data_IF_102447866402
#
_entry.id   IF_102447866402
#
_cell.length_a   1.000
_cell.length_b   1.000
_cell.length_c   1.000
_cell.angle_alpha   90.00
_cell.angle_beta   90.00
_cell.angle_gamma   90.00
#
_symmetry.space_group_name_H-M   'P 1'
#
loop_
_entity.id
_entity.type
_entity.pdbx_description
1 polymer ?
#
# COMPACT_ATOMS: atom_id res chain seq x y z
N UNK A 1 29.14 -1.59 -6.03
CA UNK A 1 28.15 -0.57 -5.47
C UNK A 1 27.05 -0.96 -4.95
N UNK A 2 26.45 -1.37 -3.70
CA UNK A 2 25.59 -2.32 -3.56
C UNK A 2 24.22 -0.96 -3.39
N UNK A 3 23.33 -0.85 -4.18
CA UNK A 3 22.34 0.01 -3.99
C UNK A 3 21.33 -1.19 -3.13
N UNK A 4 21.09 -0.53 -1.91
CA UNK A 4 19.80 -1.02 -1.17
C UNK A 4 18.60 -0.03 -1.63
N UNK A 5 18.42 -1.35 -3.06
CA UNK A 5 17.05 -1.43 -2.54
C UNK A 5 15.88 -1.37 -2.05
N UNK A 6 15.57 -0.15 -1.44
CA UNK A 6 14.36 -0.38 -0.22
C UNK A 6 13.25 -0.90 -1.31
N UNK A 7 12.84 -1.74 -1.76
CA UNK A 7 11.51 -2.66 -2.80
C UNK A 7 10.58 -1.77 -1.27
N UNK A 8 10.00 -1.00 -2.05
CA UNK A 8 8.71 -0.57 -1.39
C UNK A 8 7.48 -1.35 -0.89
N UNK A 9 7.46 -1.54 -0.20
CA UNK A 9 6.39 -2.58 0.48
C UNK A 9 4.45 -3.01 0.16
N UNK A 10 4.99 -2.42 -0.90
CA UNK A 10 3.40 -2.40 -1.52
C UNK A 10 3.21 -2.47 -3.11
N UNK A 11 4.60 -3.39 -3.72
CA UNK A 11 4.93 -3.11 -5.01
C UNK A 11 4.04 -4.47 -5.42
N UNK A 12 3.17 -4.39 -6.40
CA UNK A 12 3.12 -5.80 -7.64
C UNK A 12 4.46 -6.37 -7.99
N UNK A 13 4.65 -7.50 -8.73
CA UNK A 13 5.66 -7.92 -8.95
C UNK A 13 6.42 -8.09 -10.24
N UNK A 14 5.27 -6.93 -11.28
CA UNK A 14 5.66 -6.50 -12.25
C UNK A 14 6.58 -5.33 -11.70
N UNK A 15 5.83 -4.33 -11.11
CA UNK A 15 6.39 -3.22 -10.75
C UNK A 15 7.76 -2.84 -10.10
N UNK A 16 8.09 -4.29 -9.22
CA UNK A 16 9.28 -4.61 -8.93
C UNK A 16 10.23 -4.98 -9.74
N UNK A 17 10.23 -5.65 -10.48
CA UNK A 17 10.84 -6.01 -12.04
C UNK A 17 11.20 -5.03 -12.80
N UNK A 18 10.67 -4.09 -13.26
CA UNK A 18 10.76 -2.73 -13.86
C UNK A 18 11.86 -2.39 -13.29
N UNK A 19 11.41 -2.05 -11.43
CA UNK A 19 12.53 -1.12 -10.70
C UNK A 19 13.76 -1.43 -11.12
N UNK A 20 13.73 -3.06 -10.97
CA UNK A 20 15.11 -3.62 -11.03
C UNK A 20 15.84 -3.62 -12.09
N UNK A 21 14.98 -3.79 -13.12
CA UNK A 21 15.60 -3.67 -14.83
C UNK A 21 15.70 -2.11 -15.11
N UNK A 22 15.17 -0.95 -13.85
CA UNK A 22 16.00 0.45 -14.29
C UNK A 22 14.79 0.78 -15.36
N UNK A 23 13.77 0.11 -15.64
CA UNK A 23 12.51 0.61 -16.65
C UNK A 23 11.77 2.15 -16.34
N UNK A 24 11.95 2.84 -17.19
CA UNK A 24 11.12 4.20 -16.71
C UNK A 24 9.66 3.94 -17.02
N UNK A 25 9.29 3.84 -15.54
CA UNK A 25 7.96 3.65 -15.70
C UNK A 25 7.20 4.21 -14.64
N UNK A 26 5.38 4.43 -14.53
CA UNK A 26 5.14 4.92 -13.40
C UNK A 26 4.12 3.64 -12.45
N UNK A 27 4.95 3.60 -11.17
CA UNK A 27 3.64 2.85 -10.49
C UNK A 27 2.93 2.42 -10.67
N UNK A 28 1.62 3.73 -10.74
CA UNK A 28 0.19 3.35 -10.77
C UNK A 28 -0.10 2.60 -12.54
N UNK A 29 0.67 2.63 -13.22
CA UNK A 29 0.17 2.03 -14.51
C UNK A 29 0.70 0.82 -14.50
N UNK A 30 1.72 0.40 -14.19
CA UNK A 30 2.30 -1.27 -13.42
C UNK A 30 1.43 -2.11 -12.96
N UNK A 31 0.98 -1.30 -11.58
CA UNK A 31 -0.02 -2.09 -10.60
C UNK A 31 -1.26 -2.44 -11.61
N UNK A 32 -1.24 -0.98 -11.98
CA UNK A 32 -3.02 -1.49 -12.57
C UNK A 32 -2.58 -2.48 -13.73
N UNK A 33 -2.32 -2.60 -14.73
CA UNK A 33 -1.81 -3.41 -15.60
C UNK A 33 -1.63 -4.85 -15.34
N UNK A 34 -1.06 -4.82 -14.19
CA UNK A 34 -0.33 -6.26 -13.54
C UNK A 34 -2.09 -6.99 -12.75
N UNK A 35 -2.67 -5.79 -12.06
CA UNK A 35 -3.98 -6.05 -11.90
C UNK A 35 -5.37 -6.46 -12.11
N UNK A 36 -5.02 -5.93 -13.68
CA UNK A 36 -6.64 -6.12 -14.25
C UNK A 36 -6.23 -7.06 -15.77
N UNK A 37 -4.97 -7.57 -15.61
CA UNK A 37 -4.49 -8.55 -16.82
C UNK A 37 -4.75 -9.66 -16.46
N UNK A 38 -5.94 -10.42 -17.17
CA UNK A 38 -6.86 -11.84 -17.01
C UNK A 38 -5.59 -13.28 -16.37
N UNK A 39 -4.42 -13.17 -16.97
CA UNK A 39 -3.71 -13.67 -17.22
C UNK A 39 -2.66 -13.78 -15.88
N UNK A 40 -2.84 -12.76 -15.71
CA UNK A 40 -1.32 -12.08 -13.94
C UNK A 40 -0.83 -13.21 -13.42
N UNK A 41 -1.63 -14.35 -13.46
CA UNK A 41 -0.84 -15.69 -12.48
C UNK A 41 0.22 -16.37 -13.12
N UNK A 42 -0.01 -16.20 -14.36
CA UNK A 42 0.69 -17.32 -15.86
C UNK A 42 2.21 -16.57 -16.40
N UNK A 43 2.84 -17.28 -16.47
CA UNK A 43 4.18 -17.06 -17.22
C UNK A 43 3.93 -16.13 -18.80
N UNK A 44 2.53 -17.12 -19.43
CA UNK A 44 2.13 -16.08 -20.83
C UNK A 44 1.77 -14.61 -20.31
N UNK A 45 0.97 -14.48 -19.39
CA UNK A 45 0.70 -13.16 -18.86
C UNK A 45 1.72 -12.09 -18.28
N UNK A 46 2.90 -12.91 -17.62
CA UNK A 46 3.64 -11.41 -17.15
C UNK A 46 4.53 -11.60 -18.30
N UNK A 47 4.95 -12.42 -19.22
CA UNK A 47 5.79 -12.91 -20.73
C UNK A 47 4.71 -11.08 -21.03
N UNK A 48 3.73 -11.03 -21.30
CA UNK A 48 3.46 -10.27 -22.38
C UNK A 48 2.79 -8.61 -21.93
N UNK A 49 2.95 -8.15 -20.54
CA UNK A 49 2.87 -7.66 -19.54
C UNK A 49 4.40 -6.49 -19.95
N UNK A 50 5.45 -7.41 -20.05
CA UNK A 50 6.95 -7.34 -19.92
C UNK A 50 7.08 -6.68 -21.48
N UNK A 51 6.09 -7.06 -22.26
CA UNK A 51 6.40 -6.72 -23.56
C UNK A 51 5.41 -5.60 -24.15
N UNK A 52 4.79 -4.96 -23.51
CA UNK A 52 4.21 -3.63 -23.15
C UNK A 52 5.51 -2.54 -23.04
N UNK A 53 6.21 -3.46 -22.14
CA UNK A 53 7.25 -2.20 -21.95
C UNK A 53 8.38 -2.42 -23.04
N UNK A 54 7.86 -2.84 -24.39
CA UNK A 54 9.23 -2.67 -25.28
C UNK A 54 10.43 -3.75 -24.34
N UNK A 55 10.46 -4.97 -23.81
CA UNK A 55 11.03 -5.53 -23.02
C UNK A 55 11.45 -6.67 -23.66
N UNK A 56 12.28 -7.58 -24.31
CA UNK A 56 12.57 -8.47 -24.70
C UNK A 56 12.92 -9.53 -23.18
N UNK A 57 12.06 -10.48 -23.40
CA UNK A 57 11.77 -11.40 -22.95
C UNK A 57 11.27 -12.85 -23.27
N UNK A 58 12.22 -14.15 -22.19
CA UNK A 58 12.43 -15.58 -22.76
C UNK A 58 11.62 -16.45 -21.26
N UNK A 59 10.43 -17.12 -21.55
CA UNK A 59 9.87 -17.83 -20.46
C UNK A 59 11.11 -19.48 -20.68
N UNK A 60 11.70 -19.91 -19.98
CA UNK A 60 12.63 -20.91 -19.80
C UNK A 60 12.06 -22.28 -19.22
N UNK A 61 12.65 -23.40 -19.42
CA UNK A 61 12.45 -24.19 -18.58
C UNK A 61 13.99 -24.97 -18.38
N UNK A 62 14.49 -25.15 -17.12
CA UNK A 62 15.39 -25.73 -16.70
C UNK A 62 15.25 -26.85 -16.51
N UNK A 63 15.94 -27.95 -17.13
CA UNK A 63 16.08 -29.47 -16.77
C UNK A 63 16.77 -29.90 -15.59
N UNK A 64 18.06 -28.89 -15.42
CA UNK A 64 19.07 -29.56 -14.65
C UNK A 64 19.16 -27.91 -13.60
N UNK A 65 18.84 -28.56 -12.45
CA UNK A 65 18.56 -27.30 -11.45
C UNK A 65 19.83 -26.29 -10.94
N UNK A 66 20.52 -27.32 -10.84
CA UNK A 66 21.81 -27.41 -10.24
C UNK A 66 23.08 -26.72 -10.82
N UNK A 67 22.95 -27.22 -12.72
CA UNK A 67 24.14 -26.06 -13.09
C UNK A 67 22.76 -24.54 -13.75
N UNK A 68 21.83 -24.95 -13.90
CA UNK A 68 20.79 -24.09 -14.64
C UNK A 68 20.35 -22.58 -13.95
N UNK A 69 21.02 -22.69 -12.13
CA UNK A 69 20.49 -21.94 -11.30
C UNK A 69 21.80 -21.11 -11.24
N UNK A 70 23.01 -21.47 -11.21
CA UNK A 70 24.83 -21.31 -11.32
C UNK A 70 24.48 -20.30 -12.20
N UNK A 71 24.16 -20.35 -13.99
CA UNK A 71 24.26 -19.51 -14.99
C UNK A 71 23.03 -18.15 -15.21
N UNK A 72 21.93 -18.70 -13.98
CA UNK A 72 20.80 -17.35 -14.49
C UNK A 72 21.65 -16.43 -13.53
N UNK A 73 21.31 -15.05 -14.17
CA UNK A 73 21.62 -14.19 -14.20
C UNK A 73 20.42 -13.37 -13.35
N UNK A 74 20.74 -12.66 -12.17
CA UNK A 74 19.70 -11.66 -11.40
C UNK A 74 19.13 -10.30 -11.87
N UNK A 75 18.18 -9.79 -12.13
CA UNK A 75 16.95 -10.37 -11.65
C UNK A 75 15.73 -10.94 -12.75
N UNK A 76 15.62 -12.25 -11.79
CA UNK A 76 14.67 -13.13 -12.64
C UNK A 76 13.02 -13.54 -12.08
N UNK A 77 12.07 -13.87 -12.98
CA UNK A 77 11.06 -13.94 -11.87
C UNK A 77 11.22 -15.82 -12.36
N UNK A 78 10.84 -16.48 -11.39
CA UNK A 78 11.07 -18.08 -11.35
C UNK A 78 9.61 -18.65 -10.75
N UNK A 79 9.27 -19.43 -11.37
CA UNK A 79 7.72 -20.38 -10.28
C UNK A 79 8.19 -21.24 -9.46
N UNK A 80 7.96 -20.60 -8.09
CA UNK A 80 8.45 -21.58 -7.10
C UNK A 80 7.41 -21.52 -5.61
N UNK A 81 7.19 -22.67 -5.18
CA UNK A 81 6.12 -22.95 -4.03
C UNK A 81 4.81 -22.86 -4.67
N UNK A 82 4.35 -23.19 -6.27
CA UNK A 82 3.09 -22.78 -7.08
C UNK A 82 2.59 -21.36 -7.07
N UNK A 83 3.97 -20.59 -7.10
CA UNK A 83 3.03 -19.21 -7.63
C UNK A 83 5.05 -18.43 -8.00
N UNK A 84 4.81 -16.95 -9.08
CA UNK A 84 6.22 -16.74 -9.22
C UNK A 84 6.20 -15.24 -8.40
N UNK A 85 7.23 -15.98 -8.10
CA UNK A 85 8.56 -15.25 -7.20
C UNK A 85 8.79 -14.33 -8.39
N UNK A 86 9.92 -13.03 -7.53
CA UNK A 86 11.41 -12.10 -8.17
C UNK A 86 12.60 -12.58 -7.25
N UNK A 87 13.35 -13.20 -8.20
CA UNK A 87 14.86 -13.03 -7.22
C UNK A 87 15.22 -12.19 -7.63
N UNK A 88 15.58 -11.55 -6.63
CA UNK A 88 16.56 -10.08 -7.04
C UNK A 88 17.96 -10.25 -6.40
N UNK A 89 18.30 -11.23 -5.45
CA UNK A 89 19.84 -11.15 -4.95
C UNK A 89 20.02 -13.10 -5.21
N UNK A 90 21.54 -13.47 -5.56
CA UNK A 90 21.67 -15.21 -5.39
C UNK A 90 23.34 -14.79 -4.97
N UNK A 91 22.94 -15.69 -3.95
CA UNK A 91 25.01 -15.82 -3.50
C UNK A 91 25.19 -17.55 -3.51
N UNK A 92 25.74 -17.80 -3.00
CA UNK A 92 26.63 -19.34 -2.87
C UNK A 92 25.47 -20.52 -1.98
N UNK A 93 25.03 -19.52 -0.98
CA UNK A 93 24.30 -20.13 0.01
C UNK A 93 23.09 -19.86 0.13
N UNK A 94 22.29 -18.17 -0.03
CA UNK A 94 21.14 -18.03 -0.30
C UNK A 94 20.58 -17.19 -1.83
N UNK A 95 19.29 -17.33 -1.57
CA UNK A 95 18.38 -17.18 -2.28
C UNK A 95 17.38 -16.00 -2.00
N UNK A 96 17.79 -14.91 -1.94
CA UNK A 96 16.83 -13.25 -1.81
C UNK A 96 15.38 -13.45 -2.80
N UNK A 97 14.28 -13.58 -2.40
CA UNK A 97 12.89 -13.10 -3.47
C UNK A 97 12.05 -12.44 -2.44
N UNK A 98 11.58 -11.67 -4.02
CA UNK A 98 10.22 -11.44 -3.28
C UNK A 98 8.71 -12.26 -3.97
N UNK A 99 7.80 -12.48 -2.81
CA UNK A 99 6.32 -12.94 -2.53
C UNK A 99 5.67 -12.24 -1.92
N UNK A 100 4.94 -12.24 -2.44
CA UNK A 100 3.55 -11.04 -1.67
C UNK A 100 3.74 -10.25 -1.23
N UNK A 101 4.48 -8.92 -1.91
CA UNK A 101 5.23 -8.09 -1.11
C UNK A 101 6.18 -8.34 0.37
N UNK A 102 6.46 -9.72 0.64
CA UNK A 102 7.59 -10.02 1.66
C UNK A 102 8.86 -10.90 0.41
N UNK A 103 9.83 -9.98 2.00
CA UNK A 103 11.45 -10.84 1.27
C UNK A 103 11.44 -11.62 1.92
N UNK A 104 11.63 -12.51 1.58
CA UNK A 104 12.44 -13.92 1.98
C UNK A 104 13.39 -14.20 1.31
N UNK A 105 13.98 -14.92 1.91
CA UNK A 105 15.71 -15.20 2.19
C UNK A 105 15.56 -16.35 2.82
N UNK A 106 16.42 -17.62 1.77
CA UNK A 106 16.36 -19.01 1.92
C UNK A 106 17.53 -19.54 1.17
N UNK A 107 17.72 -20.71 2.26
CA UNK A 107 19.16 -21.97 1.34
C UNK A 107 19.19 -21.48 -0.39
N UNK A 108 19.59 -22.04 -1.07
CA UNK A 108 19.82 -22.13 -2.21
C UNK A 108 19.19 -23.58 -2.26
N UNK A 109 19.86 -25.01 -1.63
CA UNK A 109 19.13 -26.03 -1.98
C UNK A 109 17.48 -26.19 -1.43
N UNK A 110 17.34 -25.00 -0.09
CA UNK A 110 16.23 -25.31 -0.28
C UNK A 110 14.62 -24.69 -1.57
N UNK A 111 15.66 -23.62 -2.14
CA UNK A 111 14.85 -22.93 -3.05
C UNK A 111 14.77 -24.32 -4.60
N UNK A 112 16.04 -24.82 -4.42
CA UNK A 112 15.93 -25.65 -6.06
C UNK A 112 14.83 -27.20 -6.01
N UNK A 113 14.26 -27.30 -4.10
CA UNK A 113 13.59 -27.99 -3.92
C UNK A 113 12.15 -27.58 -4.77
N UNK A 114 11.47 -26.29 -3.89
CA UNK A 114 10.32 -25.61 -4.16
C UNK A 114 9.99 -24.94 -5.74
N UNK A 115 11.76 -25.22 -6.44
CA UNK A 115 11.21 -24.10 -7.57
C UNK A 115 11.13 -24.98 -9.22
N UNK A 116 10.39 -24.91 -9.52
CA UNK A 116 9.93 -25.99 -10.47
C UNK A 116 10.65 -26.15 -11.72
N UNK A 117 11.96 -25.57 -11.85
CA UNK A 117 12.40 -25.04 -13.05
C UNK A 117 11.84 -24.26 -14.20
N UNK A 118 10.87 -23.23 -13.75
CA UNK A 118 10.37 -22.61 -14.86
C UNK A 118 10.90 -21.03 -14.18
N UNK A 119 11.60 -20.33 -15.50
CA UNK A 119 12.24 -18.86 -15.32
C UNK A 119 11.14 -18.02 -16.25
N UNK A 120 11.09 -16.86 -15.68
CA UNK A 120 11.03 -15.78 -17.00
C UNK A 120 12.30 -14.80 -17.07
N UNK A 121 13.18 -14.64 -18.14
CA UNK A 121 14.18 -13.85 -17.88
C UNK A 121 14.16 -12.52 -18.70
N UNK A 122 14.04 -11.45 -18.18
CA UNK A 122 14.17 -10.69 -19.62
C UNK A 122 15.31 -9.15 -19.09
N UNK A 123 15.32 -8.53 -19.98
CA UNK A 123 16.85 -7.65 -20.47
C UNK A 123 15.67 -6.77 -20.86
N UNK A 124 16.40 -5.54 -20.32
CA UNK A 124 16.02 -3.76 -20.83
C UNK A 124 17.12 -3.47 -21.63
N UNK A 125 16.61 -2.83 -22.86
CA UNK A 125 16.93 -2.24 -23.91
C UNK A 125 16.88 -0.45 -23.49
N UNK A 126 17.68 0.41 -24.61
CA UNK A 126 17.39 1.83 -24.12
C UNK A 126 16.00 2.04 -24.58
N UNK A 127 15.12 1.09 -25.71
CA UNK A 127 14.00 1.68 -25.71
C UNK A 127 12.64 1.40 -25.01
N UNK A 128 13.06 0.43 -23.83
CA UNK A 128 12.23 -0.14 -23.20
C UNK A 128 11.59 1.09 -22.37
N UNK A 129 10.69 1.23 -22.47
CA UNK A 129 9.67 2.34 -21.52
C UNK A 129 8.08 2.09 -21.53
N UNK A 130 7.87 2.50 -20.36
CA UNK A 130 6.40 2.60 -20.23
C UNK A 130 5.47 3.73 -21.23
N UNK A 131 4.72 2.99 -21.82
CA UNK A 131 3.79 3.67 -22.82
C UNK A 131 3.14 5.00 -22.47
N UNK A 132 3.69 5.80 -23.40
CA UNK A 132 2.88 7.24 -22.87
C UNK A 132 3.50 7.48 -21.49
N UNK A 133 4.74 7.31 -21.08
CA UNK A 133 5.14 7.29 -19.81
C UNK A 133 5.02 9.28 -19.30
N UNK A 134 5.29 9.74 -20.19
CA UNK A 134 5.82 11.24 -19.74
C UNK A 134 4.25 11.75 -19.21
N UNK A 135 3.58 11.21 -20.24
CA UNK A 135 1.83 11.64 -20.02
C UNK A 135 1.49 11.15 -18.32
N UNK A 136 1.84 9.60 -18.08
CA UNK A 136 1.49 9.10 -16.68
C UNK A 136 2.19 9.85 -16.02
N UNK A 137 4.18 9.62 -15.92
CA UNK A 137 4.19 10.51 -14.95
C UNK A 137 3.87 11.75 -14.74
N UNK A 138 3.74 12.91 -15.35
CA UNK A 138 2.44 14.26 -15.16
C UNK A 138 1.30 14.28 -14.10
N UNK A 139 0.59 13.07 -14.42
CA UNK A 139 -0.84 12.68 -13.99
C UNK A 139 0.04 12.23 -12.88
N UNK A 140 0.43 11.25 -12.47
CA UNK A 140 1.08 11.05 -10.79
C UNK A 140 1.49 12.52 -10.40
N UNK A 141 2.53 13.13 -10.52
CA UNK A 141 2.78 13.85 -10.20
C UNK A 141 1.88 14.93 -9.90
N UNK A 142 0.93 15.51 -10.54
CA UNK A 142 -0.09 16.12 -10.15
C UNK A 142 -1.48 16.03 -9.29
N UNK A 143 -1.37 14.35 -9.18
CA UNK A 143 -2.13 13.71 -8.45
C UNK A 143 -1.41 13.45 -6.56
N UNK A 144 0.12 13.93 -6.35
CA UNK A 144 0.35 13.52 -5.44
C UNK A 144 0.56 15.08 -4.56
N UNK A 145 0.53 16.23 -5.89
CA UNK A 145 1.02 17.41 -5.41
C UNK A 145 -0.75 18.19 -4.98
N UNK A 146 -1.60 17.24 -5.60
CA UNK A 146 -2.96 17.98 -5.39
C UNK A 146 -3.48 17.48 -3.88
N UNK A 147 -2.85 16.00 -3.59
CA UNK A 147 -3.20 15.24 -2.63
C UNK A 147 -2.36 16.35 -1.38
N UNK A 148 -1.44 16.63 -1.78
CA UNK A 148 -0.06 17.38 -1.01
C UNK A 148 -1.05 18.59 0.06
N UNK A 149 -1.23 19.13 -0.97
CA UNK A 149 -2.26 20.90 -1.27
C UNK A 149 -3.48 20.36 -0.20
N UNK A 150 -4.02 19.47 -0.57
CA UNK A 150 -5.14 19.11 0.10
C UNK A 150 -4.81 18.77 1.81
N UNK A 151 -3.84 18.10 1.79
CA UNK A 151 -3.12 17.74 2.89
C UNK A 151 -3.04 19.07 4.10
N UNK A 152 -2.01 19.95 2.90
CA UNK A 152 -1.60 21.31 4.19
C UNK A 152 -2.85 22.53 4.22
N UNK A 153 -3.93 22.70 3.32
CA UNK A 153 -4.97 23.24 3.38
C UNK A 153 -5.53 22.68 4.55
N UNK A 154 -5.94 21.69 4.60
CA UNK A 154 -6.79 20.76 6.03
C UNK A 154 -6.25 20.80 7.14
N UNK A 155 -4.76 20.68 7.20
CA UNK A 155 -3.72 21.22 8.48
C UNK A 155 -3.99 22.40 9.16
N UNK A 156 -3.48 23.23 7.91
CA UNK A 156 -3.78 24.39 8.31
C UNK A 156 -4.87 25.01 8.75
N UNK A 157 -6.36 24.80 8.35
CA UNK A 157 -7.27 25.13 8.77
C UNK A 157 -7.90 24.45 9.97
N UNK A 158 -7.57 22.97 10.37
CA UNK A 158 -7.51 22.53 11.93
C UNK A 158 -6.47 23.60 12.43
N UNK A 159 -5.22 23.41 12.25
CA UNK A 159 -4.58 24.60 13.50
C UNK A 159 -4.99 25.72 13.51
N UNK A 160 -5.57 26.66 12.38
CA UNK A 160 -6.07 27.51 12.67
C UNK A 160 -7.39 27.73 13.52
N UNK A 161 -8.37 26.78 13.82
CA UNK A 161 -9.66 26.47 14.27
C UNK A 161 -9.03 26.24 15.78
N UNK A 162 -8.18 25.37 15.88
CA UNK A 162 -7.30 25.14 17.26
C UNK A 162 -7.06 26.41 18.17
N UNK A 163 -6.44 27.03 17.09
CA UNK A 163 -5.76 28.64 17.91
C UNK A 163 -7.00 29.37 18.47
N UNK A 164 -8.47 29.87 17.66
CA UNK A 164 -9.26 30.43 18.02
C UNK A 164 -10.43 29.96 18.76
N UNK A 165 -10.17 28.71 19.03
CA UNK A 165 -10.87 27.87 20.01
C UNK A 165 -10.03 27.53 21.20
N UNK A 166 -9.15 28.18 21.60
CA UNK A 166 -8.25 28.60 22.44
C UNK A 166 -7.77 26.75 23.32
N UNK A 167 -7.66 26.13 22.10
CA UNK A 167 -7.59 24.72 22.63
C UNK A 167 -5.98 24.57 24.04
N UNK A 168 -5.20 25.32 23.23
CA UNK A 168 -3.80 25.44 23.64
C UNK A 168 -3.93 25.80 25.34
N UNK A 169 -4.73 27.11 25.82
CA UNK A 169 -4.68 27.77 26.27
C UNK A 169 -5.26 26.83 27.76
N UNK A 170 -6.07 25.21 27.54
CA UNK A 170 -6.79 24.72 28.76
C UNK A 170 -6.02 23.28 28.98
N UNK A 171 -5.26 22.11 29.67
CA UNK A 171 -5.25 20.85 29.44
C UNK A 171 -6.30 19.90 28.95
N UNK A 172 -7.37 20.74 29.53
CA UNK A 172 -8.61 19.71 29.40
C UNK A 172 -8.98 19.99 28.24
N UNK A 173 -8.98 21.12 27.54
CA UNK A 173 -9.32 21.15 25.82
C UNK A 173 -8.43 20.26 24.80
N UNK A 174 -7.04 20.57 25.29
CA UNK A 174 -5.94 19.64 24.51
C UNK A 174 -6.35 18.30 24.37
N UNK A 175 -6.27 17.35 25.71
CA UNK A 175 -7.00 16.10 26.09
C UNK A 175 -8.37 16.04 25.04
N UNK A 176 -9.29 16.59 25.16
CA UNK A 176 -10.49 16.18 24.38
C UNK A 176 -10.42 16.24 23.10
N UNK A 177 -9.39 17.06 22.52
CA UNK A 177 -9.38 17.02 20.99
C UNK A 177 -8.51 15.95 20.62
N UNK A 178 -7.33 15.66 21.84
CA UNK A 178 -6.64 14.29 21.46
C UNK A 178 -7.11 12.99 21.52
N UNK A 179 -8.04 13.00 22.33
CA UNK A 179 -9.10 11.93 22.50
C UNK A 179 -10.02 11.40 21.12
N UNK A 180 -10.46 12.80 20.96
CA UNK A 180 -11.06 12.66 19.68
C UNK A 180 -10.57 12.11 17.98
N UNK A 181 -9.55 12.92 18.39
CA UNK A 181 -8.92 12.29 16.94
C UNK A 181 -8.10 11.27 17.09
N UNK A 182 -7.53 10.51 18.35
CA UNK A 182 -7.21 9.39 18.21
C UNK A 182 -8.22 8.13 18.02
N UNK A 183 -9.94 8.64 18.65
CA UNK A 183 -10.85 7.73 18.56
C UNK A 183 -11.55 7.86 16.84
N UNK A 184 -11.27 9.06 16.42
CA UNK A 184 -11.18 9.16 14.48
C UNK A 184 -10.69 8.60 13.99
N UNK A 185 -9.32 8.28 14.85
CA UNK A 185 -8.26 7.18 13.67
C UNK A 185 -8.55 6.14 13.77
N UNK A 186 -8.77 5.57 15.04
CA UNK A 186 -9.35 4.48 14.90
C UNK A 186 -10.40 3.61 14.74
N UNK A 187 -11.88 4.43 14.32
CA UNK A 187 -12.84 4.15 13.89
C UNK A 187 -12.29 4.20 12.13
N UNK A 188 -11.37 4.97 11.86
CA UNK A 188 -11.24 4.67 10.08
C UNK A 188 -10.46 3.56 9.88
N UNK A 189 -9.35 3.25 10.74
CA UNK A 189 -9.16 2.21 10.50
C UNK A 189 -10.16 0.66 10.48
N UNK A 190 -10.75 0.96 11.64
CA UNK A 190 -11.95 -0.12 11.41
C UNK A 190 -13.00 -0.22 10.01
N UNK A 191 -13.38 0.91 9.51
CA UNK A 191 -14.06 1.57 8.74
C UNK A 191 -13.04 0.94 7.10
N UNK A 192 -11.69 1.11 7.37
CA UNK A 192 -10.92 0.30 6.03
C UNK A 192 -11.27 -0.96 5.99
N UNK A 193 -11.17 -1.59 7.01
CA UNK A 193 -11.15 -3.20 7.24
C UNK A 193 -11.97 -3.73 7.34
N UNK A 194 -13.22 -3.13 7.36
CA UNK A 194 -14.34 -3.41 6.90
C UNK A 194 -14.77 -3.23 5.55
N UNK A 195 -14.10 -2.24 4.74
CA UNK A 195 -14.45 -2.32 3.16
C UNK A 195 -13.33 -3.27 2.83
N UNK A 196 -12.58 -4.12 3.19
CA UNK A 196 -11.81 -4.69 2.74
C UNK A 196 -10.50 -4.35 1.93
N UNK A 197 -10.33 -2.87 2.74
CA UNK A 197 -9.12 -2.25 2.24
C UNK A 197 -7.80 -2.89 3.00
N UNK A 198 -6.71 -3.78 2.12
CA UNK A 198 -5.66 -3.59 2.72
C UNK A 198 -4.82 -2.77 3.63
N UNK A 199 -4.74 -2.35 4.40
CA UNK A 199 -3.94 -2.19 5.17
C UNK A 199 -3.00 -2.30 6.50
N UNK A 200 -2.03 -2.64 6.01
CA UNK A 200 -0.33 -2.83 6.96
C UNK A 200 -0.54 -2.16 8.27
N UNK A 201 -1.34 -1.03 8.53
CA UNK A 201 -1.72 -0.19 9.84
C UNK A 201 -2.60 -1.27 10.79
N UNK A 202 -4.25 -1.03 9.60
CA UNK A 202 -5.20 -2.21 10.53
C UNK A 202 -4.73 -3.34 10.98
N UNK A 203 -3.96 -4.17 10.43
CA UNK A 203 -3.22 -5.51 10.97
C UNK A 203 -2.52 -5.62 11.85
N UNK A 204 -1.41 -4.37 11.44
CA UNK A 204 -0.91 -3.88 13.22
C UNK A 204 -1.65 -3.63 14.43
N UNK A 205 -2.36 -3.10 14.88
CA UNK A 205 -3.53 -2.50 15.50
C UNK A 205 -4.20 -3.97 15.98
N UNK A 206 -5.08 -4.52 14.95
CA UNK A 206 -5.21 -6.26 15.41
C UNK A 206 -4.64 -7.09 15.74
N UNK A 207 -3.39 -6.95 15.49
CA UNK A 207 -2.18 -7.94 16.05
C UNK A 207 -1.98 -7.91 17.58
N UNK A 208 -2.21 -6.20 17.81
CA UNK A 208 -1.68 -5.80 19.11
C UNK A 208 -2.91 -6.72 20.31
N UNK A 209 -3.92 -6.62 19.67
CA UNK A 209 -5.00 -7.55 20.61
C UNK A 209 -5.05 -9.13 20.45
N UNK A 210 -3.90 -9.65 20.46
CA UNK A 210 -3.38 -11.02 20.70
C UNK A 210 -4.34 -12.24 20.78
N UNK A 211 -6.02 -11.90 20.88
CA UNK A 211 -6.54 -12.99 21.20
C UNK A 211 -7.87 -13.01 19.94
N UNK A 212 -7.97 -11.58 19.46
CA UNK A 212 -9.44 -11.43 19.06
C UNK A 212 -9.21 -11.56 16.94
N UNK A 213 -9.74 -12.68 16.43
CA UNK A 213 -10.25 -12.51 15.39
C UNK A 213 -10.90 -11.47 14.57
N UNK A 214 -10.19 -10.17 14.29
CA UNK A 214 -10.62 -9.02 13.86
C UNK A 214 -11.54 -9.39 12.77
N UNK A 215 -11.61 -10.22 11.96
CA UNK A 215 -12.00 -10.39 10.78
C UNK A 215 -13.36 -10.96 10.99
N UNK A 216 -13.40 -12.24 11.97
CA UNK A 216 -15.00 -12.15 12.72
C UNK A 216 -16.19 -12.15 13.43
N UNK A 217 -15.01 -10.85 13.85
CA UNK A 217 -15.65 -9.96 14.79
C UNK A 217 -16.71 -8.71 14.11
N UNK A 218 -15.37 -8.16 12.95
CA UNK A 218 -16.58 -6.90 12.21
C UNK A 218 -17.64 -8.07 11.14
N UNK A 219 -17.61 -8.87 11.22
CA UNK A 219 -18.24 -9.87 9.93
C UNK A 219 -19.27 -10.05 10.94
N UNK A 220 -19.54 -10.27 12.34
CA UNK A 220 -20.64 -10.65 12.90
C UNK A 220 -21.93 -10.21 12.59
N UNK A 221 -23.14 -10.50 13.25
CA UNK A 221 -24.55 -9.89 13.26
C UNK A 221 -24.38 -8.57 14.07
N UNK A 222 -23.74 -9.22 15.86
CA UNK A 222 -23.76 -8.34 16.76
C UNK A 222 -22.81 -7.08 16.35
N UNK A 223 -21.72 -6.55 15.46
CA UNK A 223 -21.24 -5.86 14.90
C UNK A 223 -21.69 -4.74 14.27
N UNK A 224 -23.16 -5.34 13.66
CA UNK A 224 -24.27 -4.24 13.20
C UNK A 224 -25.55 -3.67 14.12
N UNK A 225 -25.94 -2.60 14.28
CA UNK A 225 -27.22 -2.25 14.82
C UNK A 225 -27.70 -1.94 13.75
N UNK A 226 -29.08 -3.19 14.04
CA UNK A 226 -29.99 -2.82 13.48
C UNK A 226 -29.85 -4.11 11.30
N UNK A 227 -28.51 -4.82 11.99
CA UNK A 227 -27.97 -4.97 10.55
C UNK A 227 -27.73 -4.56 9.54
N UNK A 228 -27.79 -2.83 9.84
CA UNK A 228 -27.01 -2.16 8.41
C UNK A 228 -26.04 -1.44 8.69
N UNK A 229 -26.01 -0.84 10.13
CA UNK A 229 -25.06 -0.08 10.27
C UNK A 229 -24.46 -0.48 11.43
N UNK A 230 -22.59 -0.76 11.25
CA UNK A 230 -21.35 -0.98 11.78
C UNK A 230 -21.33 0.17 13.39
N UNK A 231 -20.76 -0.41 14.11
CA UNK A 231 -20.20 0.11 15.16
C UNK A 231 -19.24 1.01 15.06
N UNK A 232 -18.74 1.15 14.02
CA UNK A 232 -17.24 1.92 13.07
C UNK A 232 -18.07 2.79 12.30
N UNK A 233 -19.26 2.70 12.06
CA UNK A 233 -19.52 3.62 11.56
C UNK A 233 -20.13 5.30 12.74
N UNK A 234 -20.94 4.54 13.52
CA UNK A 234 -21.62 5.16 14.50
C UNK A 234 -20.53 5.85 14.97
N UNK A 235 -19.45 5.13 15.80
CA UNK A 235 -18.38 6.16 16.45
C UNK A 235 -17.47 6.47 15.06
N UNK A 236 -17.48 6.55 14.40
CA UNK A 236 -16.62 7.80 13.09
C UNK A 236 -17.63 8.45 13.39
N UNK A 237 -18.43 8.77 12.81
CA UNK A 237 -20.05 9.88 13.02
C UNK A 237 -19.70 10.67 14.23
N UNK A 238 -19.90 9.89 15.55
CA UNK A 238 -19.69 10.39 16.78
C UNK A 238 -18.45 11.37 17.45
N UNK A 239 -17.44 10.60 17.09
CA UNK A 239 -16.06 11.69 17.02
C UNK A 239 -16.24 12.46 15.58
N UNK A 240 -16.41 12.84 14.50
CA UNK A 240 -16.31 13.81 13.33
C UNK A 240 -17.28 14.76 14.14
N UNK A 241 -18.48 13.94 14.72
CA UNK A 241 -19.71 15.91 15.25
C UNK A 241 -18.61 16.26 16.31
N UNK A 242 -18.55 15.17 17.22
CA UNK A 242 -17.48 15.95 18.28
C UNK A 242 -16.38 17.04 17.58
N UNK A 243 -15.67 16.62 16.55
CA UNK A 243 -14.81 17.67 16.47
C UNK A 243 -15.45 18.91 15.98
N UNK A 244 -16.25 18.50 15.14
CA UNK A 244 -16.86 19.65 14.38
C UNK A 244 -17.63 21.31 15.72
N UNK A 245 -17.99 20.54 16.27
CA UNK A 245 -18.87 20.73 17.53
C UNK A 245 -17.73 21.44 18.16
N UNK A 246 -16.68 21.18 18.19
CA UNK A 246 -15.74 20.90 20.01
C UNK A 246 -14.96 22.86 19.33
N UNK A 247 -14.62 22.48 17.32
CA UNK A 247 -13.48 23.99 17.00
C UNK A 247 -14.49 24.99 16.34
N UNK A 248 -15.99 24.33 16.23
CA UNK A 248 -16.92 25.64 16.09
C UNK A 248 -17.85 26.00 16.89
N UNK A 249 -17.62 25.71 18.22
CA UNK A 249 -18.92 26.35 18.65
C UNK A 249 -18.33 27.32 19.74
N UNK A 250 -17.04 27.84 19.90
CA UNK A 250 -16.33 29.10 20.53
C UNK A 250 -17.05 30.39 19.04
N UNK A 251 -17.02 30.06 18.13
CA UNK A 251 -16.91 31.04 16.66
C UNK A 251 -18.43 31.41 16.83
N UNK A 252 -19.53 30.08 17.48
CA UNK A 252 -20.88 30.65 17.29
C UNK A 252 -21.22 31.37 18.55
N UNK A 253 -20.65 31.16 19.47
CA UNK A 253 -20.71 32.40 20.84
C UNK A 253 -20.36 33.24 20.58
N UNK A 254 -19.05 33.62 20.24
CA UNK A 254 -18.68 35.11 19.75
C UNK A 254 -19.73 35.96 18.82
N UNK A 255 -20.31 35.31 17.96
CA UNK A 255 -21.65 35.87 17.04
C UNK A 255 -22.63 36.18 17.79
N UNK A 256 -22.79 34.80 18.50
CA UNK A 256 -23.96 35.18 19.20
C UNK A 256 -24.15 36.53 20.24
N UNK A 257 -22.90 36.98 20.70
CA UNK A 257 -22.38 37.97 21.73
C UNK A 257 -22.81 39.45 20.61
N UNK A 258 -21.92 39.23 19.48
CA UNK A 258 -22.05 40.24 18.82
C UNK A 258 -23.42 41.22 18.54
N UNK A 259 -24.42 39.84 17.80
CA UNK A 259 -25.86 39.84 17.31
C UNK A 259 -26.49 40.30 18.90
N UNK A 260 -26.35 39.82 19.61
CA UNK A 260 -27.23 39.80 21.11
C UNK A 260 -26.92 41.38 21.55
N UNK A 261 -25.88 42.41 21.28
CA UNK A 261 -25.17 43.84 21.64
C UNK A 261 -26.00 44.39 21.05
N UNK A 262 -26.95 44.60 19.94
CA UNK A 262 -27.98 45.10 19.41
C UNK A 262 -29.30 45.10 19.48
#
# INVERSE_FOLDING_TARGET
MRTFFFLNKSQTILSAYLDLLNVKHTKKYADKLYNEHPYKYSLFGLSKMLSEYKIPNAGIEILNKESGLKELEVPFIAYAGNEFVLVYEKDNEKISYLWQNKQINIGVDYFKNIWSGIVLIAEAEEESIEQNYIQNYRREWKDRVKTLLLLVITSSLLVFSCVDAGVFSSIIRFLLLFFNLLGLYVCTLLLMKQIHIQSQYADKICSLFKKSDCNNILESKDAKLWGVISWSEIGFGYFCSNLIIFLWFPFLMEYSVLIGCC
#
